data_IF_235537189728
#
_entry.id   IF_235537189728
#
_cell.length_a   1.000
_cell.length_b   1.000
_cell.length_c   1.000
_cell.angle_alpha   90.00
_cell.angle_beta   90.00
_cell.angle_gamma   90.00
#
_symmetry.space_group_name_H-M   'P 1'
#
loop_
_entity.id
_entity.type
_entity.pdbx_description
1 polymer ?
#
# COMPACT_ATOMS: atom_id res chain seq x y z
N UNK A 1 -24.46 25.15 -18.84
CA UNK A 1 -23.11 23.74 -18.78
C UNK A 1 -23.17 23.82 -17.26
N UNK A 2 -23.52 23.06 -16.82
CA UNK A 2 -23.50 22.72 -15.03
C UNK A 2 -22.41 22.14 -14.90
N UNK A 3 -21.03 23.18 -14.60
CA UNK A 3 -20.50 23.00 -13.56
C UNK A 3 -20.74 22.29 -12.22
N UNK A 4 -20.14 20.66 -12.67
CA UNK A 4 -20.70 19.22 -11.19
C UNK A 4 -19.70 20.13 -10.14
N UNK A 5 -19.83 21.32 -9.13
CA UNK A 5 -19.45 21.30 -7.82
C UNK A 5 -18.72 19.86 -7.94
N UNK A 6 -18.31 19.18 -7.93
CA UNK A 6 -17.65 17.86 -7.09
C UNK A 6 -17.74 17.69 -5.43
N UNK A 7 -18.61 17.26 -5.10
CA UNK A 7 -18.63 17.14 -3.59
C UNK A 7 -17.57 17.03 -2.85
N UNK A 8 -17.11 17.58 -1.67
CA UNK A 8 -16.27 17.55 -1.33
C UNK A 8 -16.37 16.32 -0.52
N UNK A 9 -15.64 15.16 -1.01
CA UNK A 9 -15.37 13.53 -0.51
C UNK A 9 -14.36 13.74 0.30
N UNK A 10 -14.62 13.82 1.64
CA UNK A 10 -13.78 13.64 2.47
C UNK A 10 -13.36 12.36 2.84
N UNK A 11 -13.10 11.77 1.89
CA UNK A 11 -12.60 10.11 2.00
C UNK A 11 -11.06 10.26 2.85
N UNK A 12 -11.18 10.22 4.31
CA UNK A 12 -10.15 9.98 4.62
C UNK A 12 -9.20 8.92 4.66
N UNK A 13 -10.22 7.68 5.05
CA UNK A 13 -9.64 6.61 4.47
C UNK A 13 -9.69 5.99 3.71
N UNK A 14 -8.95 5.28 2.88
CA UNK A 14 -9.28 5.32 1.76
C UNK A 14 -8.62 3.78 1.35
N UNK A 15 -9.68 2.04 1.36
CA UNK A 15 -9.64 0.68 1.23
C UNK A 15 -9.06 0.48 -0.29
N UNK A 16 -8.23 0.06 -0.76
CA UNK A 16 -8.10 -0.56 -2.24
C UNK A 16 -7.68 -1.69 -2.48
N UNK A 17 -8.71 -2.96 -3.46
CA UNK A 17 -8.14 -3.84 -3.65
C UNK A 17 -8.38 -4.33 -4.93
N UNK A 18 -6.96 -4.81 -4.76
CA UNK A 18 -6.18 -5.59 -6.08
C UNK A 18 -6.40 -6.82 -6.30
N UNK A 19 -6.48 -7.26 -7.37
CA UNK A 19 -6.55 -8.38 -8.34
C UNK A 19 -6.09 -9.89 -7.97
N UNK A 20 -5.22 -9.77 -6.94
CA UNK A 20 -4.43 -11.18 -6.07
C UNK A 20 -5.10 -11.77 -5.10
N UNK A 21 -4.50 -12.50 -4.02
CA UNK A 21 -5.03 -12.71 -3.21
C UNK A 21 -6.26 -12.60 -2.29
N UNK A 22 -7.84 -12.67 -2.51
CA UNK A 22 -8.94 -12.49 -1.52
C UNK A 22 -8.33 -12.34 -0.10
N UNK A 23 -7.40 -13.07 0.49
CA UNK A 23 -6.93 -13.37 1.56
C UNK A 23 -7.82 -12.45 3.32
N UNK A 24 -6.95 -11.77 3.40
CA UNK A 24 -7.70 -10.68 4.73
C UNK A 24 -7.93 -9.26 4.29
N UNK A 25 -8.98 -8.88 4.69
CA UNK A 25 -9.12 -7.39 4.52
C UNK A 25 -9.88 -7.00 5.56
N UNK A 26 -10.42 -5.40 5.57
CA UNK A 26 -11.27 -4.69 6.45
C UNK A 26 -11.90 -3.93 5.62
N UNK A 27 -13.50 -3.59 6.42
CA UNK A 27 -14.01 -2.74 6.23
C UNK A 27 -14.49 -1.20 6.48
N UNK A 28 -13.67 -1.28 7.53
CA UNK A 28 -13.58 0.33 8.51
C UNK A 28 -12.49 1.24 7.78
N UNK A 29 -13.65 1.72 6.71
CA UNK A 29 -12.88 2.41 5.62
C UNK A 29 -13.78 3.56 4.98
N UNK A 30 -13.63 4.73 4.76
CA UNK A 30 -14.77 5.64 3.75
C UNK A 30 -15.03 5.73 2.52
N UNK A 31 -14.28 4.79 1.64
CA UNK A 31 -14.13 4.84 0.88
C UNK A 31 -13.37 3.41 -0.04
N UNK A 32 -13.98 2.89 -0.86
CA UNK A 32 -13.85 1.47 -1.58
C UNK A 32 -13.04 1.52 -2.93
N UNK A 33 -11.69 1.05 -3.59
CA UNK A 33 -11.40 1.36 -4.74
C UNK A 33 -11.19 0.26 -5.04
N UNK A 34 -11.58 -0.35 -6.06
CA UNK A 34 -11.20 -1.36 -7.02
C UNK A 34 -10.13 -1.59 -8.11
N UNK A 35 -9.44 -2.13 -8.29
CA UNK A 35 -8.20 -2.22 -8.93
C UNK A 35 -8.52 -3.54 -10.24
N UNK A 36 -8.63 -3.72 -11.43
CA UNK A 36 -9.09 -4.34 -12.51
C UNK A 36 -9.90 -5.61 -11.33
N UNK A 37 -9.73 -6.31 -11.77
CA UNK A 37 -10.84 -8.00 -11.17
C UNK A 37 -10.70 -7.48 -9.46
N UNK A 38 -9.95 -6.54 -8.95
CA UNK A 38 -10.23 -6.22 -7.22
C UNK A 38 -11.48 -5.64 -6.91
N UNK A 39 -12.18 -4.60 -8.43
CA UNK A 39 -13.77 -4.12 -8.42
C UNK A 39 -14.45 -5.04 -8.74
N UNK A 40 -14.22 -6.68 -8.77
CA UNK A 40 -15.19 -7.43 -8.71
C UNK A 40 -15.33 -7.70 -7.32
N UNK A 41 -14.52 -7.76 -6.68
CA UNK A 41 -14.14 -8.22 -5.41
C UNK A 41 -15.11 -7.25 -4.47
N UNK A 42 -14.69 -5.82 -4.34
CA UNK A 42 -15.71 -4.91 -3.73
C UNK A 42 -17.11 -4.92 -3.80
N UNK A 43 -17.52 -5.51 -5.46
CA UNK A 43 -18.78 -5.66 -5.17
C UNK A 43 -19.65 -6.93 -4.53
N UNK A 44 -18.99 -7.80 -4.95
CA UNK A 44 -19.08 -9.50 -4.19
C UNK A 44 -19.20 -9.16 -2.77
N UNK A 45 -18.63 -8.70 -2.14
CA UNK A 45 -18.61 -8.30 -0.53
C UNK A 45 -19.70 -7.53 -0.42
N UNK A 46 -20.69 -6.81 -1.07
CA UNK A 46 -21.53 -6.36 -0.81
C UNK A 46 -20.87 -4.28 -0.35
N UNK A 47 -20.08 -4.37 -0.89
CA UNK A 47 -19.38 -3.10 -0.61
C UNK A 47 -19.61 -1.66 -1.64
N UNK A 48 -19.34 -0.22 -1.15
CA UNK A 48 -19.91 0.27 -2.02
C UNK A 48 -18.39 0.73 -3.35
N UNK A 49 -18.40 0.27 -4.13
CA UNK A 49 -17.52 0.70 -5.27
C UNK A 49 -17.05 2.50 -5.71
N UNK A 50 -17.35 3.33 -4.93
CA UNK A 50 -16.72 4.58 -4.84
C UNK A 50 -15.78 4.63 -6.45
N UNK A 51 -14.80 4.04 -6.69
CA UNK A 51 -13.60 3.85 -7.68
C UNK A 51 -13.37 2.71 -8.29
N UNK A 52 -13.49 2.58 -9.97
CA UNK A 52 -12.35 1.50 -10.41
C UNK A 52 -11.98 1.61 -11.24
N UNK A 53 -10.65 1.55 -10.98
CA UNK A 53 -9.11 2.03 -12.33
C UNK A 53 -8.54 0.56 -12.51
N UNK A 54 -8.73 0.61 -13.70
CA UNK A 54 -8.55 -0.57 -14.55
C UNK A 54 -8.05 -0.35 -16.23
N UNK A 55 -6.84 -1.03 -16.85
CA UNK A 55 -7.70 -1.60 -18.21
C UNK A 55 -8.47 -2.62 -18.35
N UNK A 56 -8.76 -3.38 -17.58
CA UNK A 56 -9.82 -4.40 -16.97
C UNK A 56 -9.58 -5.27 -18.16
N UNK A 57 -8.50 -5.96 -19.03
CA UNK A 57 -8.17 -6.80 -19.16
C UNK A 57 -8.27 -8.46 -18.43
N UNK A 58 -7.66 -8.39 -17.39
CA UNK A 58 -8.66 -9.68 -16.59
C UNK A 58 -9.81 -9.84 -16.21
N UNK A 59 -10.95 -9.08 -16.77
CA UNK A 59 -12.30 -9.27 -16.53
C UNK A 59 -12.88 -9.81 -17.92
N UNK A 60 -13.84 -10.32 -17.99
CA UNK A 60 -14.60 -10.47 -19.33
C UNK A 60 -15.80 -9.45 -19.25
N UNK A 61 -16.71 -9.38 -20.68
CA UNK A 61 -16.86 -8.12 -20.52
C UNK A 61 -18.28 -8.15 -20.52
N UNK A 62 -18.67 -9.06 -19.19
CA UNK A 62 -19.77 -9.18 -19.09
C UNK A 62 -19.55 -8.37 -17.42
N UNK A 63 -18.62 -8.98 -16.64
CA UNK A 63 -17.97 -8.38 -15.23
C UNK A 63 -17.38 -6.97 -15.39
N UNK A 64 -16.80 -6.62 -16.58
CA UNK A 64 -16.31 -5.31 -16.80
C UNK A 64 -18.11 -4.09 -16.91
N UNK A 65 -19.19 -4.47 -17.53
CA UNK A 65 -20.58 -4.04 -17.89
C UNK A 65 -20.80 -3.80 -16.45
N UNK A 66 -20.96 -5.24 -15.30
CA UNK A 66 -21.25 -4.41 -14.28
C UNK A 66 -20.44 -3.79 -13.45
N UNK A 67 -19.05 -3.84 -13.36
CA UNK A 67 -18.31 -2.89 -12.53
C UNK A 67 -18.28 -1.47 -13.14
N UNK A 68 -18.97 -1.46 -14.47
CA UNK A 68 -18.78 0.22 -14.68
C UNK A 68 -20.32 0.67 -14.56
N UNK A 69 -21.18 -0.26 -14.32
CA UNK A 69 -22.60 0.19 -13.97
C UNK A 69 -22.95 0.60 -12.56
N UNK A 70 -22.15 -0.28 -11.91
CA UNK A 70 -21.71 -0.28 -10.22
C UNK A 70 -21.27 0.38 -9.41
N UNK A 71 -19.78 0.88 -10.18
CA UNK A 71 -18.78 2.21 -9.67
C UNK A 71 -19.39 3.28 -10.06
N UNK A 72 -19.33 3.84 -9.31
CA UNK A 72 -19.86 5.82 -8.51
C UNK A 72 -19.12 6.45 -9.78
N UNK A 73 -17.55 6.15 -10.15
CA UNK A 73 -16.64 6.62 -10.80
C UNK A 73 -15.82 5.28 -11.75
N UNK A 74 -15.42 4.92 -12.97
CA UNK A 74 -15.11 4.38 -14.14
C UNK A 74 -13.94 5.28 -14.47
N UNK A 75 -12.52 4.56 -14.21
CA UNK A 75 -11.04 5.40 -14.61
C UNK A 75 -11.07 4.24 -15.85
N UNK A 76 -10.95 3.93 -16.80
CA UNK A 76 -10.29 3.00 -18.04
C UNK A 76 -8.83 3.63 -18.38
N UNK A 77 -7.68 2.98 -18.08
CA UNK A 77 -6.67 2.81 -18.28
C UNK A 77 -5.97 3.02 -20.03
N UNK A 78 -5.22 3.09 -20.41
CA UNK A 78 -4.48 2.54 -21.34
C UNK A 78 -4.07 1.52 -21.02
N UNK A 79 -3.63 0.12 -22.10
CA UNK A 79 -2.86 -0.76 -21.71
C UNK A 79 -1.40 -0.66 -21.77
N UNK A 80 -1.32 0.69 -22.73
CA UNK A 80 0.32 1.27 -23.07
C UNK A 80 0.65 2.61 -22.37
N UNK A 81 0.66 1.99 -20.74
CA UNK A 81 1.18 3.21 -20.14
C UNK A 81 2.31 2.64 -19.18
N UNK A 82 3.48 4.10 -18.33
CA UNK A 82 4.42 3.54 -17.64
C UNK A 82 3.82 3.27 -16.52
N UNK A 83 2.57 3.82 -15.51
CA UNK A 83 2.52 3.36 -14.13
C UNK A 83 1.38 1.97 -14.49
N UNK A 84 1.47 1.02 -13.39
CA UNK A 84 0.40 -0.24 -12.96
C UNK A 84 -1.13 0.37 -13.24
N UNK A 85 -1.61 -0.55 -12.98
CA UNK A 85 -3.32 0.25 -12.53
C UNK A 85 -3.78 0.38 -11.23
N UNK A 86 -2.70 -0.29 -10.27
CA UNK A 86 -2.38 0.37 -8.87
C UNK A 86 -2.12 1.68 -8.71
N UNK A 87 -0.90 2.02 -9.27
CA UNK A 87 -0.15 2.92 -9.48
C UNK A 87 -1.17 3.93 -9.52
N UNK A 88 -2.07 3.93 -10.90
CA UNK A 88 -2.77 4.81 -11.72
C UNK A 88 -3.70 5.29 -10.37
N UNK A 89 -4.54 4.05 -9.57
CA UNK A 89 -5.72 4.29 -8.77
C UNK A 89 -5.43 5.18 -7.52
N UNK A 90 -3.65 4.84 -6.85
CA UNK A 90 -3.18 5.65 -5.96
C UNK A 90 -3.11 7.39 -6.52
N UNK A 91 -3.02 7.04 -7.75
CA UNK A 91 -2.34 8.62 -8.19
C UNK A 91 -3.74 9.50 -8.25
N UNK A 92 -4.94 8.88 -8.50
CA UNK A 92 -6.44 9.33 -8.93
C UNK A 92 -7.01 9.43 -7.00
N UNK A 93 -6.56 8.62 -6.67
CA UNK A 93 -6.47 9.09 -5.24
C UNK A 93 -6.23 10.35 -4.41
N UNK A 94 -4.68 10.31 -4.65
CA UNK A 94 -3.96 11.55 -4.15
C UNK A 94 -4.34 12.72 -4.76
N UNK A 95 -4.70 12.45 -6.03
CA UNK A 95 -5.21 14.09 -6.82
C UNK A 95 -6.81 14.35 -6.14
N UNK A 96 -7.46 13.44 -5.85
CA UNK A 96 -8.56 14.00 -5.00
C UNK A 96 -8.71 14.01 -3.83
N UNK A 97 -8.15 13.71 -2.65
CA UNK A 97 -7.39 13.73 -1.77
C UNK A 97 -5.93 13.86 -1.21
N UNK A 98 -4.83 14.69 -1.46
CA UNK A 98 -3.33 14.96 -1.06
C UNK A 98 -3.26 14.26 0.86
N UNK A 99 -4.16 14.05 1.96
CA UNK A 99 -4.46 13.48 2.78
C UNK A 99 -4.75 12.42 2.99
N UNK A 100 -5.45 11.41 2.11
CA UNK A 100 -6.09 10.53 2.52
C UNK A 100 -5.10 9.36 2.34
N UNK A 101 -5.52 8.01 3.57
CA UNK A 101 -4.78 7.26 4.27
C UNK A 101 -5.10 6.07 3.56
N UNK A 102 -4.56 5.39 2.88
CA UNK A 102 -4.70 4.41 1.75
C UNK A 102 -4.29 3.10 2.60
N UNK A 103 -4.89 1.96 2.55
CA UNK A 103 -4.78 0.35 2.61
C UNK A 103 -5.15 -0.22 1.53
N UNK A 104 -4.27 -0.97 1.27
CA UNK A 104 -4.12 -1.91 0.12
C UNK A 104 -4.48 -3.21 0.29
N UNK A 105 -5.06 -3.66 -0.12
CA UNK A 105 -5.42 -5.36 0.01
C UNK A 105 -4.79 -6.20 -0.91
N UNK A 106 -5.06 -7.40 -1.10
CA UNK A 106 -4.72 -8.11 -2.13
C UNK A 106 -3.70 -7.90 -3.36
N UNK A 107 -2.67 -7.26 -2.67
CA UNK A 107 -1.19 -6.62 -3.20
C UNK A 107 0.23 -8.04 -3.59
N UNK A 108 -0.01 -8.61 -2.34
CA UNK A 108 1.08 -9.80 -1.94
C UNK A 108 0.96 -10.91 -2.43
N UNK A 109 -0.18 -11.30 -3.24
CA UNK A 109 -0.29 -12.99 -3.37
C UNK A 109 -0.09 -12.97 -5.03
N UNK A 110 -0.24 -14.52 -5.62
CA UNK A 110 0.11 -14.47 -7.26
C UNK A 110 1.87 -14.84 -7.72
N UNK A 111 1.89 -13.68 -8.46
CA UNK A 111 2.80 -13.07 -8.90
C UNK A 111 3.94 -12.36 -8.70
N UNK A 112 5.39 -12.99 -7.98
CA UNK A 112 5.91 -12.11 -7.18
C UNK A 112 6.29 -10.58 -8.02
N UNK A 113 6.18 -10.41 -9.36
CA UNK A 113 6.98 -9.51 -10.20
C UNK A 113 5.50 -8.43 -9.52
N UNK A 114 4.76 -8.80 -9.85
CA UNK A 114 3.31 -7.64 -9.40
C UNK A 114 3.58 -7.00 -7.94
N UNK A 115 4.24 -8.57 -6.83
CA UNK A 115 4.03 -8.22 -5.67
C UNK A 115 5.33 -7.57 -5.60
N UNK A 116 6.82 -7.52 -5.99
CA UNK A 116 7.72 -6.52 -5.98
C UNK A 116 7.36 -5.15 -6.18
N UNK A 117 6.83 -5.05 -7.71
CA UNK A 117 6.30 -3.44 -8.21
C UNK A 117 5.14 -2.72 -7.09
N UNK A 118 4.14 -3.84 -6.44
CA UNK A 118 3.27 -3.28 -5.41
C UNK A 118 4.06 -2.66 -4.08
N UNK A 119 5.41 -3.55 -3.65
CA UNK A 119 6.04 -3.28 -2.17
C UNK A 119 6.71 -1.71 -2.77
N UNK A 120 7.42 -1.98 -3.69
CA UNK A 120 7.88 -1.01 -4.17
C UNK A 120 7.62 0.35 -4.83
N UNK A 121 6.32 0.33 -4.36
CA UNK A 121 4.86 1.86 -5.14
C UNK A 121 6.13 2.89 -5.18
N UNK A 122 6.90 3.78 -3.82
CA UNK A 122 7.26 4.99 -3.50
C UNK A 122 8.53 4.99 -4.62
N UNK A 123 9.02 4.00 -5.38
CA UNK A 123 9.86 4.47 -6.16
C UNK A 123 9.61 4.93 -7.32
N UNK A 124 7.80 5.64 -7.66
CA UNK A 124 7.24 6.24 -8.73
C UNK A 124 7.96 7.18 -8.09
N UNK A 125 7.93 8.45 -8.65
CA UNK A 125 8.82 9.87 -8.06
C UNK A 125 7.27 11.01 -7.52
N UNK A 126 6.16 9.81 -8.56
CA UNK A 126 4.74 10.83 -8.42
C UNK A 126 4.22 10.10 -6.95
N UNK A 127 4.20 8.93 -6.58
CA UNK A 127 4.00 8.53 -5.00
C UNK A 127 4.63 8.27 -4.34
N UNK A 128 6.06 8.96 -4.14
CA UNK A 128 6.90 9.13 -3.25
C UNK A 128 6.61 10.39 -2.33
N UNK A 129 6.10 11.63 -2.64
CA UNK A 129 5.55 12.44 -2.05
C UNK A 129 4.68 11.73 -0.47
N UNK A 130 3.87 10.78 -0.70
CA UNK A 130 2.75 10.31 -0.40
C UNK A 130 2.68 8.78 0.18
N UNK A 131 4.18 8.37 0.59
CA UNK A 131 4.66 6.75 1.26
C UNK A 131 4.24 6.96 1.97
N UNK A 132 4.51 7.79 3.28
CA UNK A 132 3.90 7.56 4.22
C UNK A 132 2.34 7.21 4.45
N UNK A 133 1.47 8.01 3.73
CA UNK A 133 -0.33 7.63 3.30
C UNK A 133 -0.16 6.25 3.27
N UNK A 134 0.48 5.38 2.53
CA UNK A 134 0.71 3.91 1.99
C UNK A 134 0.88 2.79 2.64
N UNK A 135 -0.14 1.73 3.16
CA UNK A 135 0.22 0.68 3.18
C UNK A 135 -0.27 -0.60 2.94
N UNK A 136 0.29 -1.74 2.61
CA UNK A 136 -0.05 -3.04 2.34
C UNK A 136 -0.48 -4.00 3.36
N UNK A 137 -1.56 -4.54 3.38
CA UNK A 137 -2.20 -5.27 4.35
C UNK A 137 -2.49 -6.84 3.84
N UNK A 138 -2.13 -8.15 4.10
CA UNK A 138 -2.71 -9.52 3.93
C UNK A 138 -2.77 -10.29 4.61
N UNK A 139 -3.22 -9.72 6.23
CA UNK A 139 -3.31 -10.14 7.42
C UNK A 139 -2.49 -11.04 8.29
N UNK A 140 -1.36 -11.48 7.17
CA UNK A 140 0.04 -11.57 8.25
C UNK A 140 1.19 -10.57 8.02
N UNK A 141 1.25 -9.62 7.32
CA UNK A 141 2.32 -8.89 6.82
C UNK A 141 1.25 -7.56 6.90
N UNK A 142 2.09 -6.41 7.66
CA UNK A 142 1.39 -4.88 7.04
C UNK A 142 3.39 -4.78 6.18
N UNK A 143 2.99 -3.88 5.45
CA UNK A 143 3.99 -2.91 4.64
C UNK A 143 3.43 -1.73 4.99
N UNK A 144 4.47 -0.79 5.71
CA UNK A 144 4.82 0.78 5.34
C UNK A 144 6.23 1.35 5.18
N UNK A 145 5.54 2.52 4.45
CA UNK A 145 6.96 3.31 4.70
C UNK A 145 7.75 4.57 5.31
N UNK A 146 9.01 4.22 5.59
CA UNK A 146 9.73 5.64 5.98
C UNK A 146 10.30 6.40 5.04
N UNK A 147 10.70 7.50 4.79
CA UNK A 147 11.17 8.33 4.27
C UNK A 147 13.19 8.65 4.61
N UNK A 148 13.60 9.36 3.51
CA UNK A 148 14.95 9.79 4.11
C UNK A 148 14.66 10.37 5.23
N UNK A 149 15.86 10.00 6.47
CA UNK A 149 15.99 10.97 7.73
C UNK A 149 15.59 9.90 8.99
N UNK A 150 14.97 10.51 10.02
CA UNK A 150 14.98 9.74 10.77
C UNK A 150 12.96 9.79 11.41
N UNK A 151 12.91 8.42 11.56
CA UNK A 151 11.39 7.85 11.88
C UNK A 151 11.42 7.25 13.08
N UNK A 152 10.37 8.00 13.61
CA UNK A 152 10.04 6.92 14.94
C UNK A 152 8.86 6.14 14.37
N UNK A 153 8.74 4.95 15.36
CA UNK A 153 7.59 3.97 15.42
C UNK A 153 7.43 3.27 16.21
N UNK A 154 6.25 3.38 16.56
CA UNK A 154 5.31 3.06 17.69
C UNK A 154 5.11 1.34 17.64
N UNK A 155 5.54 0.85 18.90
CA UNK A 155 5.14 -0.26 19.42
C UNK A 155 3.56 -1.18 18.49
N UNK A 156 3.60 -2.31 18.00
CA UNK A 156 2.58 -2.78 17.68
C UNK A 156 2.77 -4.44 18.47
N UNK A 157 1.30 -4.47 19.15
CA UNK A 157 0.96 -5.83 19.76
C UNK A 157 0.47 -6.66 18.97
N UNK A 158 -0.10 -6.49 17.69
CA UNK A 158 -0.74 -7.20 16.64
C UNK A 158 0.04 -7.77 15.34
N UNK A 159 1.22 -7.95 15.96
CA UNK A 159 2.14 -8.54 15.14
C UNK A 159 3.09 -9.00 16.32
N UNK A 160 4.21 -9.89 15.49
CA UNK A 160 5.47 -10.70 16.63
C UNK A 160 6.37 -9.91 15.98
N UNK A 161 6.97 -9.44 14.66
CA UNK A 161 8.13 -9.48 14.44
C UNK A 161 8.22 -7.94 13.77
N UNK A 162 9.05 -7.37 13.25
CA UNK A 162 9.42 -6.10 12.49
C UNK A 162 10.73 -6.30 11.46
N UNK A 163 10.75 -5.85 10.44
CA UNK A 163 12.20 -5.87 9.67
C UNK A 163 11.78 -4.60 8.84
N UNK A 164 12.93 -4.73 8.06
CA UNK A 164 13.42 -3.04 7.27
C UNK A 164 13.97 -3.65 6.39
N UNK A 165 14.10 -2.87 5.26
CA UNK A 165 14.19 -3.06 4.04
C UNK A 165 14.68 -1.76 3.33
N UNK A 166 15.78 -1.51 3.71
CA UNK A 166 16.14 0.39 2.94
C UNK A 166 16.24 -0.10 1.56
N UNK A 167 15.58 0.86 0.12
CA UNK A 167 15.54 0.54 -1.47
C UNK A 167 17.46 0.94 -1.71
N UNK A 168 18.15 1.86 -1.12
CA UNK A 168 19.44 2.12 -1.31
C UNK A 168 20.32 1.08 -0.80
N UNK A 169 21.20 0.65 -1.24
CA UNK A 169 22.46 0.24 -0.57
C UNK A 169 23.46 1.21 0.32
N UNK A 170 22.64 1.48 1.54
CA UNK A 170 22.46 3.04 2.61
C UNK A 170 22.82 2.09 4.13
N UNK A 171 23.63 3.05 4.83
CA UNK A 171 24.05 2.31 5.94
C UNK A 171 23.10 3.20 6.87
N UNK A 172 21.89 1.89 7.07
CA UNK A 172 20.53 2.04 7.61
C UNK A 172 20.97 2.11 9.52
N UNK A 173 20.36 2.53 10.30
CA UNK A 173 20.48 3.10 12.03
C UNK A 173 19.20 2.91 12.24
N UNK A 174 19.13 1.66 13.25
CA UNK A 174 17.64 1.02 13.56
C UNK A 174 18.03 1.17 15.46
N UNK A 175 17.74 2.24 16.51
CA UNK A 175 17.61 2.25 17.76
C UNK A 175 16.11 1.61 18.60
N UNK A 176 16.25 1.69 19.62
CA UNK A 176 14.90 1.03 20.30
C UNK A 176 14.55 -0.41 20.32
N UNK A 177 14.96 -1.09 19.18
CA UNK A 177 14.55 -2.27 18.63
C UNK A 177 15.15 -3.62 19.34
N UNK A 178 14.65 -4.90 19.39
CA UNK A 178 15.79 -6.09 19.97
C UNK A 178 16.97 -6.22 19.36
N UNK A 179 17.04 -5.92 18.21
CA UNK A 179 18.35 -5.98 17.31
C UNK A 179 18.44 -4.90 17.26
N UNK A 180 19.51 -4.01 17.63
CA UNK A 180 19.95 -2.82 17.01
C UNK A 180 21.00 -2.90 15.81
N UNK A 181 20.92 -1.93 14.82
CA UNK A 181 22.07 -1.50 13.91
C UNK A 181 22.61 -0.12 13.83
N UNK A 182 23.78 -0.17 14.29
CA UNK A 182 24.39 1.19 14.54
C UNK A 182 26.08 1.46 13.68
N UNK A 183 26.63 2.25 13.33
CA UNK A 183 27.63 2.42 12.71
C UNK A 183 28.67 1.07 13.35
N UNK A 184 28.79 1.06 14.40
CA UNK A 184 29.97 0.06 15.46
C UNK A 184 29.69 -1.85 14.72
N UNK A 185 28.19 -1.55 14.32
CA UNK A 185 27.51 -3.06 14.15
C UNK A 185 27.34 -3.16 12.93
N UNK A 186 27.11 -2.33 12.05
CA UNK A 186 26.60 -2.59 10.94
C UNK A 186 27.71 -3.38 9.81
N UNK A 187 26.25 -4.18 9.19
CA UNK A 187 26.78 -5.46 8.34
C UNK A 187 25.52 -5.35 7.00
N UNK A 188 26.01 -5.20 5.86
CA UNK A 188 24.99 -4.98 4.77
C UNK A 188 24.67 -6.65 4.69
N UNK A 189 22.70 -5.98 4.33
CA UNK A 189 21.53 -6.72 4.19
C UNK A 189 20.75 -6.19 3.56
N UNK A 190 20.14 -6.91 2.20
CA UNK A 190 18.84 -5.91 1.85
C UNK A 190 17.97 -6.24 2.31
N UNK A 191 17.82 -7.08 3.58
CA UNK A 191 16.55 -7.31 4.33
C UNK A 191 17.22 -7.21 6.09
N UNK A 192 16.69 -6.30 6.93
CA UNK A 192 16.60 -6.97 8.07
C UNK A 192 15.86 -7.24 9.42
N UNK A 193 15.22 -8.89 8.63
CA UNK A 193 14.18 -9.44 8.97
C UNK A 193 14.37 -10.10 10.37
N UNK A 194 13.04 -10.37 11.28
CA UNK A 194 12.63 -10.78 12.72
C UNK A 194 13.81 -10.27 13.25
N UNK A 195 13.48 -9.00 13.88
CA UNK A 195 13.56 -7.68 14.65
C UNK A 195 11.83 -7.88 14.94
N UNK A 196 12.03 -7.22 16.48
CA UNK A 196 11.01 -7.14 17.52
C UNK A 196 10.90 -5.90 18.35
N UNK A 197 10.16 -5.22 18.42
CA UNK A 197 10.08 -4.27 19.99
C UNK A 197 10.27 -4.70 20.79
N UNK A 198 10.83 -4.28 22.19
CA UNK A 198 11.08 -4.53 23.43
C UNK A 198 10.48 -3.32 24.41
N UNK A 199 8.99 -2.97 23.98
CA UNK A 199 7.64 -1.87 24.86
C UNK A 199 8.50 -0.50 24.74
N UNK A 200 9.20 -0.48 23.55
CA UNK A 200 9.73 1.08 23.01
C UNK A 200 9.17 1.23 21.60
N UNK A 201 9.25 2.86 21.64
CA UNK A 201 9.28 3.53 20.11
C UNK A 201 10.87 2.87 19.67
N UNK A 202 11.04 2.52 18.10
CA UNK A 202 12.01 2.21 17.47
C UNK A 202 12.35 3.31 16.48
N UNK A 203 13.49 4.21 16.59
CA UNK A 203 13.89 4.75 15.94
C UNK A 203 14.54 4.32 14.71
N UNK A 204 14.75 4.19 13.27
CA UNK A 204 15.11 4.24 11.95
C UNK A 204 15.56 5.68 11.69
N UNK A 205 16.95 5.57 11.00
CA UNK A 205 17.14 6.76 10.05
C UNK A 205 18.09 6.03 9.11
N UNK A 206 17.47 6.72 7.83
CA UNK A 206 17.78 6.08 6.42
C UNK A 206 18.45 7.49 5.95
N UNK A 207 19.97 7.54 5.42
CA UNK A 207 20.83 8.48 5.01
C UNK A 207 20.05 8.86 3.41
N UNK A 208 19.68 7.77 2.38
CA UNK A 208 19.61 8.02 1.65
C UNK A 208 17.77 7.29 1.44
N UNK A 209 17.48 7.80 -0.02
CA UNK A 209 16.10 6.95 -0.18
C UNK A 209 15.40 6.90 0.84
N UNK A 210 14.35 5.64 0.74
CA UNK A 210 13.71 5.11 1.66
C UNK A 210 13.82 3.71 2.24
N UNK A 211 13.00 3.33 3.57
CA UNK A 211 12.98 2.10 3.49
C UNK A 211 11.46 1.77 3.98
N UNK A 212 11.48 -0.14 3.60
CA UNK A 212 10.42 -0.81 3.28
C UNK A 212 10.40 -1.17 5.08
N UNK A 213 9.02 -1.00 5.96
CA UNK A 213 9.24 -1.34 7.49
C UNK A 213 7.85 -2.50 6.92
N UNK A 214 8.55 -3.79 7.57
CA UNK A 214 7.47 -4.41 7.51
C UNK A 214 7.03 -5.37 8.77
N UNK A 215 5.79 -5.20 8.86
CA UNK A 215 5.57 -6.27 10.44
C UNK A 215 4.78 -7.10 10.04
N UNK A 216 5.36 -8.07 10.86
CA UNK A 216 4.73 -9.61 10.06
C UNK A 216 4.49 -10.51 11.89
N UNK A 217 3.52 -11.94 11.21
CA UNK A 217 3.29 -12.86 12.44
C UNK A 217 2.78 -13.96 11.36
N UNK A 218 3.42 -14.99 12.34
CA UNK A 218 3.52 -16.56 11.70
C UNK A 218 1.97 -16.77 11.84
N UNK A 219 1.80 -18.18 11.02
CA UNK A 219 0.28 -18.10 10.85
C UNK A 219 0.07 -19.68 11.72
N UNK A 220 -1.09 -18.73 12.74
CA UNK A 220 -1.57 -20.09 13.79
C UNK A 220 -2.61 -20.53 13.32
#
# INVERSE_FOLDING_TARGET
MNECKLSENNWTRVAVFAGGDRGHYRTDFDCFVGVDRGSLWVLEEDLPLDLAVGDFDSVTADERQLIQKRAQHFVQAQPEKDDTDLELALLTIFEKNPQAQVTIFGALGGRIDHMLANVFLPSNPKLAPYMRQIAIEDGQNVIAYCPEGTSQLEPRSDYDYLAFMPVRDSQLTILGAKYELTEENFFFKKVYASNEYIDREVAVTCPDGYVVVLHSKDRR
#
